data_IF_296536670295
#
_entry.id   IF_296536670295
#
_cell.length_a   1.000
_cell.length_b   1.000
_cell.length_c   1.000
_cell.angle_alpha   90.00
_cell.angle_beta   90.00
_cell.angle_gamma   90.00
#
_symmetry.space_group_name_H-M   'P 1'
#
loop_
_entity.id
_entity.type
_entity.pdbx_description
1 polymer ?
#
# COMPACT_ATOMS: atom_id res chain seq x y z
N UNK A 1 -7.92 17.69 -42.83
CA UNK A 1 -9.12 17.19 -42.23
C UNK A 1 -9.11 15.84 -41.50
N UNK A 2 -8.82 16.11 -40.29
CA UNK A 2 -8.55 14.92 -39.39
C UNK A 2 -8.93 15.51 -38.22
N UNK A 3 -9.90 15.51 -37.82
CA UNK A 3 -10.45 16.01 -36.22
C UNK A 3 -10.61 14.46 -35.80
N UNK A 4 -9.43 13.77 -35.20
CA UNK A 4 -9.03 13.17 -33.98
C UNK A 4 -9.26 13.72 -32.73
N UNK A 5 -10.32 13.17 -32.23
CA UNK A 5 -10.63 14.06 -30.81
C UNK A 5 -9.85 13.22 -29.64
N UNK A 6 -9.33 14.35 -29.08
CA UNK A 6 -8.09 14.14 -28.09
C UNK A 6 -9.29 13.77 -26.93
N UNK A 7 -9.50 12.70 -26.74
CA UNK A 7 -10.23 12.01 -25.57
C UNK A 7 -9.10 12.54 -24.69
N UNK A 8 -9.23 13.30 -23.71
CA UNK A 8 -8.06 13.27 -22.78
C UNK A 8 -7.89 12.32 -21.98
N UNK A 9 -6.61 11.43 -22.14
CA UNK A 9 -6.09 10.06 -21.68
C UNK A 9 -5.77 10.74 -20.17
N UNK A 10 -6.75 10.28 -19.73
CA UNK A 10 -6.26 10.30 -18.00
C UNK A 10 -5.00 10.02 -17.98
N UNK A 11 -3.80 10.82 -17.53
CA UNK A 11 -2.85 10.12 -17.30
C UNK A 11 -2.48 10.53 -15.77
N UNK A 12 -1.79 9.57 -15.24
CA UNK A 12 -1.00 9.55 -13.59
C UNK A 12 0.73 10.33 -13.60
N UNK A 13 0.17 11.32 -13.22
CA UNK A 13 1.59 11.90 -12.96
C UNK A 13 2.91 11.03 -12.08
N UNK A 14 3.88 11.04 -12.04
CA UNK A 14 4.67 10.66 -11.50
C UNK A 14 4.49 10.54 -9.33
N UNK A 15 3.94 11.98 -9.47
CA UNK A 15 3.93 12.39 -7.62
C UNK A 15 1.91 11.91 -7.04
N UNK A 16 1.15 11.58 -8.13
CA UNK A 16 0.05 10.58 -8.34
C UNK A 16 0.36 9.44 -7.74
N UNK A 17 1.44 8.66 -8.47
CA UNK A 17 1.59 7.21 -8.75
C UNK A 17 1.97 7.28 -7.29
N UNK A 18 3.16 8.20 -6.63
CA UNK A 18 3.84 7.82 -5.76
C UNK A 18 2.99 8.22 -4.37
N UNK A 19 2.43 9.37 -4.63
CA UNK A 19 0.90 9.19 -3.31
C UNK A 19 -0.17 8.34 -3.48
N UNK A 20 -0.85 7.69 -3.94
CA UNK A 20 -1.79 6.71 -4.51
C UNK A 20 -0.77 5.02 -3.72
N UNK A 21 0.42 4.95 -4.13
CA UNK A 21 1.57 3.96 -3.75
C UNK A 21 1.44 3.84 -1.79
N UNK A 22 1.87 4.76 -1.66
CA UNK A 22 2.53 5.28 -0.38
C UNK A 22 0.95 4.84 0.78
N UNK A 23 0.23 6.07 0.47
CA UNK A 23 -1.15 5.63 0.76
C UNK A 23 -1.54 4.28 0.63
N UNK A 24 -1.60 3.50 0.06
CA UNK A 24 -1.82 1.94 -0.15
C UNK A 24 -1.45 1.26 0.88
N UNK A 25 0.08 1.68 0.63
CA UNK A 25 1.19 0.77 2.08
C UNK A 25 0.60 0.99 3.17
N UNK A 26 -0.18 2.68 3.59
CA UNK A 26 -0.61 2.82 4.52
C UNK A 26 -1.78 2.24 5.01
N UNK A 27 -2.68 2.14 4.33
CA UNK A 27 -4.01 1.11 4.30
C UNK A 27 -4.63 0.77 6.01
N UNK A 28 -4.89 -0.60 6.14
CA UNK A 28 -4.87 -1.11 6.71
C UNK A 28 -3.99 -1.44 8.31
N UNK A 29 -2.36 -1.02 7.21
CA UNK A 29 -1.53 -1.51 8.33
C UNK A 29 -1.19 -0.19 9.57
N UNK A 30 -1.21 0.85 8.96
CA UNK A 30 -1.16 1.68 9.96
C UNK A 30 -2.23 1.87 11.20
N UNK A 31 -3.37 0.78 11.12
CA UNK A 31 -4.51 0.90 12.47
C UNK A 31 -4.00 -0.45 12.71
N UNK A 32 -3.41 -1.60 12.03
CA UNK A 32 -3.24 -3.21 13.01
C UNK A 32 -2.15 -3.26 13.36
N UNK A 33 -0.75 -2.07 12.94
CA UNK A 33 0.39 -2.64 13.30
C UNK A 33 0.96 -3.34 12.43
N UNK A 34 2.19 -3.71 12.25
CA UNK A 34 3.03 -4.44 12.03
C UNK A 34 3.94 -5.32 12.89
N UNK A 35 4.21 -6.41 12.63
CA UNK A 35 5.21 -7.37 13.90
C UNK A 35 4.80 -7.16 15.37
N UNK A 36 3.61 -8.01 15.17
CA UNK A 36 3.48 -8.34 16.73
C UNK A 36 4.18 -9.41 17.10
N UNK A 37 4.64 -10.72 16.62
CA UNK A 37 4.85 -11.61 16.98
C UNK A 37 6.70 -11.49 17.34
N UNK A 38 7.06 -10.70 17.70
CA UNK A 38 8.87 -10.45 17.83
C UNK A 38 9.31 -9.33 18.63
N UNK A 39 7.98 -8.87 19.48
CA UNK A 39 7.99 -7.53 20.41
C UNK A 39 9.21 -7.02 20.07
N UNK A 40 10.23 -6.46 21.07
CA UNK A 40 11.35 -5.50 20.93
C UNK A 40 12.49 -5.54 19.52
N UNK A 41 12.24 -6.64 18.66
CA UNK A 41 12.95 -7.11 17.72
C UNK A 41 11.87 -6.87 16.27
N UNK A 42 10.96 -6.55 16.42
CA UNK A 42 10.11 -6.04 15.54
C UNK A 42 10.06 -4.92 14.33
N UNK A 43 11.27 -4.09 14.63
CA UNK A 43 11.78 -2.88 14.08
C UNK A 43 13.11 -3.96 12.58
N UNK A 44 13.64 -4.96 13.62
CA UNK A 44 14.86 -5.51 12.59
C UNK A 44 14.00 -6.27 11.91
N UNK A 45 12.93 -6.88 12.16
CA UNK A 45 11.95 -8.11 11.06
C UNK A 45 11.35 -6.91 10.21
N UNK A 46 11.24 -5.87 10.61
CA UNK A 46 10.57 -4.68 9.34
C UNK A 46 11.49 -4.49 8.42
N UNK A 47 12.89 -4.17 8.80
CA UNK A 47 13.84 -3.91 7.77
C UNK A 47 14.05 -4.99 6.83
N UNK A 48 13.89 -6.36 7.58
CA UNK A 48 14.12 -7.38 6.68
C UNK A 48 12.97 -7.64 5.83
N UNK A 49 12.15 -6.81 6.18
CA UNK A 49 10.67 -7.03 5.25
C UNK A 49 10.92 -6.45 3.92
N UNK A 50 11.82 -5.21 4.47
CA UNK A 50 11.54 -3.92 3.20
C UNK A 50 12.84 -4.67 2.28
N UNK A 51 13.42 -4.90 3.21
CA UNK A 51 15.06 -5.72 2.42
C UNK A 51 14.42 -6.60 1.61
N UNK A 52 13.53 -7.43 1.87
CA UNK A 52 13.00 -8.52 0.82
C UNK A 52 11.38 -8.24 0.19
N UNK A 53 11.04 -6.83 -0.05
CA UNK A 53 10.52 -5.98 -1.03
C UNK A 53 11.36 -5.50 -2.24
N UNK A 54 12.62 -4.95 -1.93
CA UNK A 54 13.79 -4.81 -2.85
C UNK A 54 13.42 -5.01 -3.90
N UNK A 55 13.82 -6.82 -4.31
CA UNK A 55 13.79 -7.33 -4.92
C UNK A 55 12.63 -7.74 -6.30
N UNK A 56 11.21 -7.68 -5.59
CA UNK A 56 9.70 -7.78 -6.44
C UNK A 56 9.47 -6.47 -6.72
N UNK A 57 10.14 -5.20 -5.85
CA UNK A 57 9.35 -4.35 -6.60
C UNK A 57 10.45 -3.47 -7.71
N UNK A 58 11.87 -4.06 -7.60
CA UNK A 58 12.45 -3.67 -8.90
C UNK A 58 12.02 -4.64 -10.18
N UNK A 59 11.20 -5.79 -10.01
CA UNK A 59 10.44 -6.93 -10.83
C UNK A 59 9.45 -6.01 -10.95
N UNK A 60 8.77 -5.29 -10.17
CA UNK A 60 7.70 -4.73 -11.12
C UNK A 60 8.01 -3.43 -12.15
N UNK A 61 8.51 -2.56 -11.23
CA UNK A 61 9.70 -1.45 -11.94
C UNK A 61 10.18 -1.31 -13.13
N UNK A 62 10.78 -3.35 -13.22
CA UNK A 62 10.93 -3.50 -15.10
C UNK A 62 10.30 -3.89 -15.92
N UNK A 63 8.90 -4.55 -15.28
CA UNK A 63 7.77 -4.47 -16.15
C UNK A 63 6.91 -3.38 -16.87
N UNK A 64 6.66 -2.56 -16.17
CA UNK A 64 6.09 -1.26 -16.43
C UNK A 64 7.28 -0.81 -17.22
N UNK A 65 8.91 -0.85 -17.31
CA UNK A 65 9.58 -0.20 -18.82
C UNK A 65 9.71 -1.23 -19.78
N UNK A 66 9.47 -2.41 -19.83
CA UNK A 66 9.45 -3.80 -20.74
C UNK A 66 8.03 -3.41 -21.28
N UNK A 67 7.35 -3.17 -20.96
CA UNK A 67 5.57 -2.82 -21.10
C UNK A 67 5.00 -1.71 -21.14
N UNK A 68 5.63 -0.49 -21.90
CA UNK A 68 5.09 1.03 -21.74
C UNK A 68 3.58 1.36 -22.50
N UNK A 69 2.72 1.90 -21.55
CA UNK A 69 1.33 1.76 -21.48
C UNK A 69 0.17 0.93 -21.37
N UNK A 70 0.73 -0.19 -21.00
CA UNK A 70 0.12 -1.63 -20.59
C UNK A 70 -0.13 -1.75 -19.15
N UNK A 71 -1.11 -2.24 -19.12
CA UNK A 71 -1.75 -2.60 -17.86
C UNK A 71 -1.04 -4.03 -17.40
N UNK A 72 -1.22 -4.43 -16.16
CA UNK A 72 -0.80 -5.51 -15.68
C UNK A 72 -1.81 -7.20 -16.37
N UNK A 73 -2.81 -6.53 -16.30
CA UNK A 73 -3.43 -7.66 -17.44
C UNK A 73 -3.35 -8.24 -18.87
N UNK A 74 -3.38 -6.95 -19.73
CA UNK A 74 -2.45 -7.11 -20.92
C UNK A 74 -1.17 -7.20 -21.07
N UNK A 75 -0.32 -6.84 -19.95
CA UNK A 75 1.19 -7.68 -19.64
C UNK A 75 0.89 -9.63 -19.65
N UNK A 76 -0.17 -9.74 -18.73
CA UNK A 76 -0.22 -11.70 -18.62
C UNK A 76 -0.60 -12.15 -19.95
N UNK A 77 -1.10 -11.16 -20.34
CA UNK A 77 -2.02 -11.68 -22.31
C UNK A 77 -0.55 -11.88 -23.12
N UNK A 78 0.14 -10.92 -22.81
CA UNK A 78 1.05 -10.55 -23.85
C UNK A 78 2.38 -12.36 -23.59
N UNK A 79 2.75 -12.01 -22.28
CA UNK A 79 3.49 -13.05 -21.63
C UNK A 79 3.24 -14.42 -22.03
N UNK A 80 2.36 -14.79 -21.36
CA UNK A 80 1.33 -15.80 -21.03
C UNK A 80 0.77 -16.50 -22.43
N UNK A 81 -0.18 -15.69 -23.11
CA UNK A 81 -0.73 -16.18 -24.19
C UNK A 81 -2.50 -15.97 -23.94
N UNK A 82 -3.42 -15.56 -24.70
CA UNK A 82 -5.01 -15.73 -24.58
C UNK A 82 -5.65 -16.26 -23.09
N UNK A 83 -5.42 -17.71 -23.02
CA UNK A 83 -5.94 -18.49 -22.33
C UNK A 83 -5.26 -18.34 -20.83
N UNK A 84 -3.72 -18.67 -20.33
CA UNK A 84 -3.64 -18.47 -19.31
C UNK A 84 -3.34 -16.88 -18.66
N UNK A 85 -3.43 -15.57 -19.22
CA UNK A 85 -3.09 -14.54 -19.47
C UNK A 85 -4.23 -14.25 -18.89
N UNK A 86 -6.07 -15.02 -19.57
CA UNK A 86 -6.83 -14.56 -18.41
C UNK A 86 -7.33 -15.24 -16.97
N UNK A 87 -6.88 -16.42 -16.95
CA UNK A 87 -6.19 -16.79 -15.81
C UNK A 87 -6.01 -15.95 -14.96
N UNK A 88 -4.81 -15.83 -14.89
CA UNK A 88 -3.81 -15.27 -14.03
C UNK A 88 -4.67 -13.65 -13.87
N UNK A 89 -5.34 -13.13 -14.97
CA UNK A 89 -6.47 -11.50 -14.46
C UNK A 89 -7.14 -12.41 -13.48
N UNK A 90 -8.35 -12.97 -13.72
CA UNK A 90 -9.33 -13.49 -13.10
C UNK A 90 -8.76 -14.15 -11.52
N UNK A 91 -7.81 -14.58 -11.15
CA UNK A 91 -6.80 -14.58 -10.27
C UNK A 91 -6.43 -13.34 -9.22
N UNK A 92 -5.94 -12.26 -10.25
CA UNK A 92 -5.68 -10.85 -9.68
C UNK A 92 -6.57 -9.93 -9.35
N UNK A 93 -7.69 -10.13 -10.46
CA UNK A 93 -8.94 -9.69 -10.02
C UNK A 93 -10.05 -9.93 -8.49
N UNK A 94 -9.82 -11.74 -8.06
CA UNK A 94 -10.21 -12.08 -7.13
C UNK A 94 -9.74 -12.15 -5.89
N UNK A 95 -8.02 -11.65 -6.19
CA UNK A 95 -7.13 -11.43 -5.12
C UNK A 95 -7.26 -9.55 -4.60
N UNK A 96 -7.54 -8.27 -5.84
CA UNK A 96 -8.27 -7.72 -5.58
C UNK A 96 -8.93 -7.08 -4.60
N UNK A 97 -10.43 -8.27 -5.14
CA UNK A 97 -11.59 -7.98 -4.34
C UNK A 97 -11.57 -8.49 -2.98
N UNK A 98 -10.81 -9.30 -2.69
CA UNK A 98 -10.70 -10.28 -0.98
C UNK A 98 -9.57 -9.14 -0.69
N UNK A 99 -8.76 -8.47 -1.24
CA UNK A 99 -7.86 -7.99 -0.39
C UNK A 99 -8.60 -6.44 0.01
N UNK A 100 -9.95 -5.77 -0.53
CA UNK A 100 -10.70 -4.76 -0.31
C UNK A 100 -11.92 -4.90 0.81
N UNK A 101 -12.25 -6.10 0.43
CA UNK A 101 -13.22 -7.17 1.64
C UNK A 101 -12.48 -6.81 2.84
N UNK A 102 -11.03 -7.13 3.10
CA UNK A 102 -9.94 -7.22 4.51
C UNK A 102 -10.23 -5.59 4.86
N UNK A 103 -9.88 -5.09 4.06
CA UNK A 103 -9.33 -3.51 4.41
C UNK A 103 -10.61 -2.71 4.78
N UNK A 104 -11.60 -2.83 4.19
CA UNK A 104 -13.11 -2.91 4.71
C UNK A 104 -13.26 -3.06 6.04
N UNK A 105 -13.42 -4.27 6.79
CA UNK A 105 -13.33 -5.09 7.81
C UNK A 105 -12.74 -4.18 8.81
N UNK A 106 -11.57 -4.50 8.57
CA UNK A 106 -10.45 -4.06 9.63
C UNK A 106 -10.68 -2.49 9.77
N UNK A 107 -11.44 -1.44 8.45
CA UNK A 107 -11.65 -0.40 9.21
C UNK A 107 -12.93 -0.16 10.00
N UNK A 108 -13.74 -1.24 9.13
CA UNK A 108 -15.34 -1.55 10.45
C UNK A 108 -15.24 -1.76 11.68
N UNK A 109 -14.18 -2.35 12.07
CA UNK A 109 -14.11 -3.08 13.26
C UNK A 109 -13.36 -2.11 13.97
N UNK A 110 -12.37 -1.16 13.57
CA UNK A 110 -11.46 -0.08 14.21
C UNK A 110 -12.98 0.84 14.42
N UNK A 111 -13.55 1.45 13.35
CA UNK A 111 -14.27 2.27 13.83
C UNK A 111 -15.36 1.95 14.79
N UNK A 112 -15.75 0.46 14.87
CA UNK A 112 -17.20 0.43 15.86
C UNK A 112 -16.41 0.02 16.98
N UNK A 113 -15.07 -0.05 17.50
CA UNK A 113 -14.30 -0.41 18.52
C UNK A 113 -13.68 1.05 19.17
N UNK A 114 -13.39 1.87 18.28
CA UNK A 114 -12.84 3.16 18.74
C UNK A 114 -13.87 4.18 18.62
N UNK A 115 -14.58 4.45 17.51
CA UNK A 115 -15.06 6.12 17.44
C UNK A 115 -16.78 5.65 17.76
N UNK A 116 -17.69 4.57 17.21
CA UNK A 116 -18.88 4.75 16.88
C UNK A 116 -19.32 2.79 17.43
N UNK A 117 -19.17 2.45 18.89
CA UNK A 117 -19.62 1.39 19.27
C UNK A 117 -20.91 0.79 19.55
N UNK A 118 -22.05 2.01 19.17
CA UNK A 118 -23.18 1.59 19.15
C UNK A 118 -23.57 1.80 17.58
N UNK A 119 -22.71 2.16 16.89
CA UNK A 119 -23.52 1.69 15.25
C UNK A 119 -23.14 0.26 14.89
N UNK A 120 -24.34 -0.53 13.93
CA UNK A 120 -23.97 -1.48 13.08
C UNK A 120 -22.46 -1.67 12.31
N UNK A 121 -21.74 -2.69 12.66
CA UNK A 121 -20.71 -2.96 11.44
C UNK A 121 -20.88 -2.41 9.82
N UNK A 122 -22.65 -3.28 9.30
CA UNK A 122 -22.85 -3.21 8.45
C UNK A 122 -23.34 -1.39 7.85
N UNK A 123 -23.71 -0.78 8.61
CA UNK A 123 -23.99 0.54 8.23
C UNK A 123 -22.43 0.98 7.96
N UNK A 124 -21.64 1.13 8.55
CA UNK A 124 -20.44 1.58 8.24
C UNK A 124 -19.93 0.90 7.01
N UNK A 125 -19.76 0.06 6.98
CA UNK A 125 -19.44 -1.02 5.62
C UNK A 125 -20.15 -0.09 4.23
N UNK A 126 -21.08 -0.36 4.31
CA UNK A 126 -22.26 0.54 3.48
C UNK A 126 -21.90 1.81 2.88
N UNK A 127 -21.25 2.93 3.71
CA UNK A 127 -21.44 3.96 4.14
C UNK A 127 -19.72 4.29 3.06
N UNK A 128 -19.09 3.48 3.92
CA UNK A 128 -17.54 3.33 2.98
C UNK A 128 -17.54 2.77 1.61
N UNK A 129 -18.36 1.75 1.18
CA UNK A 129 -19.02 1.33 0.14
C UNK A 129 -18.85 2.18 -0.94
N UNK A 130 -20.02 2.97 -0.58
CA UNK A 130 -20.86 4.07 -1.56
C UNK A 130 -19.46 4.91 -1.51
N UNK A 131 -18.66 5.24 -0.88
CA UNK A 131 -17.76 6.39 -1.27
C UNK A 131 -16.61 5.84 -2.20
N UNK A 132 -16.38 4.52 -2.02
CA UNK A 132 -15.12 3.97 -2.64
C UNK A 132 -15.94 3.83 -3.95
N UNK A 133 -17.23 3.15 -4.11
CA UNK A 133 -17.64 3.21 -5.50
C UNK A 133 -17.58 4.83 -6.27
N UNK A 134 -18.19 6.23 -5.22
CA UNK A 134 -18.03 7.16 -6.36
C UNK A 134 -16.79 7.39 -6.88
N UNK A 135 -15.51 7.16 -5.40
CA UNK A 135 -14.08 7.31 -6.06
C UNK A 135 -13.72 6.54 -7.13
N UNK A 136 -13.95 5.03 -7.31
CA UNK A 136 -13.67 4.67 -8.80
C UNK A 136 -14.10 4.65 -9.65
N UNK A 137 -15.44 5.74 -9.82
CA UNK A 137 -16.34 6.10 -10.69
C UNK A 137 -15.78 7.42 -11.03
N UNK A 138 -15.19 8.15 -10.60
CA UNK A 138 -14.28 9.58 -10.88
C UNK A 138 -13.12 9.37 -11.45
N UNK A 139 -12.53 8.27 -11.52
CA UNK A 139 -11.45 7.79 -12.56
C UNK A 139 -9.92 7.49 -11.67
N UNK A 140 -9.38 7.21 -12.17
CA UNK A 140 -7.89 7.31 -11.34
C UNK A 140 -6.90 8.45 -11.14
N UNK A 141 -7.14 9.54 -12.08
CA UNK A 141 -6.75 10.81 -11.84
C UNK A 141 -7.21 11.69 -10.86
N UNK A 142 -8.47 11.73 -10.76
CA UNK A 142 -9.01 11.87 -9.82
C UNK A 142 -8.59 11.47 -8.18
N UNK A 143 -8.60 10.37 -8.08
CA UNK A 143 -8.14 9.47 -7.17
C UNK A 143 -6.41 10.09 -6.84
N UNK A 144 -5.68 9.88 -8.17
CA UNK A 144 -4.23 10.37 -7.94
C UNK A 144 -4.17 12.13 -7.07
N UNK A 145 -5.02 13.09 -7.36
CA UNK A 145 -5.42 14.61 -7.31
C UNK A 145 -5.58 14.18 -5.72
N UNK A 146 -6.46 13.53 -5.13
CA UNK A 146 -6.97 12.97 -3.81
C UNK A 146 -5.64 12.71 -2.88
N UNK A 147 -5.29 11.71 -3.40
CA UNK A 147 -3.83 10.93 -2.75
C UNK A 147 -2.52 12.03 -2.63
N UNK A 148 -2.35 13.17 -3.67
CA UNK A 148 -1.54 13.93 -3.23
C UNK A 148 -1.83 15.01 -2.15
N UNK A 149 -3.21 14.92 -2.21
CA UNK A 149 -3.75 15.96 -0.63
C UNK A 149 -3.81 15.06 0.75
N UNK A 150 -4.18 13.96 0.60
CA UNK A 150 -4.61 12.94 1.70
C UNK A 150 -3.07 12.35 2.11
N UNK A 151 -2.25 12.49 1.61
CA UNK A 151 -1.07 11.56 2.00
C UNK A 151 -0.04 12.65 3.20
N UNK A 152 -0.18 14.47 2.67
CA UNK A 152 0.61 15.10 4.05
C UNK A 152 -0.25 15.42 4.65
N UNK A 153 -1.71 14.93 4.72
CA UNK A 153 -2.67 15.04 5.80
C UNK A 153 -2.38 13.96 6.86
N UNK A 154 -2.15 12.58 6.28
CA UNK A 154 -2.24 11.79 7.15
C UNK A 154 -0.74 11.83 7.76
N UNK A 155 0.25 12.00 7.37
CA UNK A 155 1.37 11.81 7.64
C UNK A 155 1.82 13.30 8.32
N UNK A 156 1.00 13.98 8.73
CA UNK A 156 1.03 15.20 9.73
C UNK A 156 0.35 14.82 11.16
N UNK A 157 -0.94 13.85 10.43
CA UNK A 157 -1.45 13.44 11.77
C UNK A 157 -0.48 11.83 12.47
N UNK A 158 0.05 11.32 11.54
CA UNK A 158 1.05 10.21 12.52
C UNK A 158 2.03 10.83 13.11
N UNK A 159 2.43 12.11 12.75
CA UNK A 159 3.78 12.83 13.35
C UNK A 159 3.45 13.13 14.81
N UNK A 160 2.41 13.61 14.38
CA UNK A 160 1.43 14.25 15.91
C UNK A 160 1.25 13.14 16.76
N UNK A 161 0.63 12.25 16.71
CA UNK A 161 0.22 10.80 17.22
C UNK A 161 1.46 10.68 17.80
N UNK A 162 3.04 10.57 17.20
CA UNK A 162 4.25 10.32 17.61
C UNK A 162 5.09 11.25 18.67
N UNK A 163 4.28 12.46 18.30
CA UNK A 163 4.92 13.59 19.57
C UNK A 163 4.32 13.50 20.54
N UNK A 164 2.88 13.66 20.41
CA UNK A 164 2.34 13.58 21.62
C UNK A 164 2.39 12.37 22.64
N UNK A 165 3.23 10.98 21.90
CA UNK A 165 3.62 10.13 22.63
C UNK A 165 4.98 9.93 23.60
N UNK A 166 5.63 10.68 22.98
CA UNK A 166 7.06 10.96 23.07
C UNK A 166 6.93 10.64 24.86
N UNK A 167 6.29 11.43 25.74
CA UNK A 167 6.54 11.47 26.97
C UNK A 167 5.68 10.01 27.78
N UNK A 168 5.20 9.40 27.32
CA UNK A 168 4.87 7.82 27.48
C UNK A 168 5.43 6.66 26.87
N UNK A 169 6.50 7.29 25.83
CA UNK A 169 7.44 5.93 25.82
C UNK A 169 8.31 5.93 26.39
N UNK A 170 8.63 4.28 26.55
CA UNK A 170 9.31 3.63 27.62
C UNK A 170 10.81 2.95 26.40
N UNK A 171 12.22 3.87 26.10
CA UNK A 171 13.02 3.47 25.40
C UNK A 171 13.58 2.35 25.65
N UNK A 172 13.63 2.15 26.95
CA UNK A 172 14.27 0.83 27.49
C UNK A 172 13.51 -0.34 26.89
N UNK A 173 12.19 -0.14 26.58
CA UNK A 173 12.08 -1.40 26.04
C UNK A 173 12.36 -2.16 24.79
N UNK A 174 13.44 -1.63 24.01
CA UNK A 174 13.94 -1.76 23.06
C UNK A 174 15.12 -3.28 23.12
N UNK A 175 15.45 -2.89 24.35
CA UNK A 175 16.26 -3.43 24.97
C UNK A 175 15.99 -4.97 25.62
N UNK A 176 16.55 -5.93 25.65
CA UNK A 176 17.73 -6.20 24.70
C UNK A 176 17.62 -6.81 23.58
N UNK A 177 18.59 -6.04 22.79
CA UNK A 177 18.33 -6.19 21.07
C UNK A 177 18.56 -7.81 21.15
N UNK A 178 17.59 -8.71 20.04
CA UNK A 178 18.04 -9.91 19.45
C UNK A 178 18.01 -10.65 20.46
N UNK A 179 16.97 -10.63 21.05
CA UNK A 179 15.76 -11.78 21.90
C UNK A 179 15.51 -12.79 21.41
N UNK A 180 15.03 -12.61 20.26
CA UNK A 180 14.37 -13.59 19.28
C UNK A 180 15.89 -14.49 18.55
N UNK A 181 15.26 -15.66 17.88
CA UNK A 181 16.14 -16.22 16.95
C UNK A 181 15.77 -16.06 15.96
N UNK A 182 17.11 -15.84 14.82
CA UNK A 182 16.88 -14.99 13.76
C UNK A 182 16.16 -16.00 12.59
N UNK A 183 15.44 -17.38 12.55
CA UNK A 183 14.44 -18.14 12.36
C UNK A 183 13.16 -17.01 12.52
N UNK A 184 12.67 -16.41 13.54
CA UNK A 184 11.79 -16.32 14.01
C UNK A 184 11.45 -14.68 13.51
N UNK A 185 12.73 -14.21 13.81
CA UNK A 185 12.25 -12.39 13.44
C UNK A 185 12.50 -12.71 11.26
N UNK A 186 13.29 -13.48 10.83
CA UNK A 186 12.97 -13.52 9.16
C UNK A 186 11.53 -14.13 8.84
N UNK A 187 10.91 -14.67 9.60
CA UNK A 187 9.62 -15.32 9.30
C UNK A 187 8.95 -14.30 9.77
N UNK A 188 8.88 -13.15 10.71
CA UNK A 188 8.24 -12.21 10.55
C UNK A 188 8.17 -11.17 9.41
N UNK A 189 9.61 -11.04 9.17
CA UNK A 189 10.29 -9.96 8.41
C UNK A 189 9.64 -10.71 7.13
N UNK A 190 9.32 -11.53 6.69
CA UNK A 190 8.60 -12.01 5.55
C UNK A 190 7.41 -11.82 5.25
N UNK A 191 6.54 -12.24 6.60
CA UNK A 191 5.16 -11.36 6.66
C UNK A 191 5.18 -9.69 6.35
N UNK A 192 6.40 -8.68 7.13
CA UNK A 192 6.02 -7.65 6.92
C UNK A 192 6.14 -7.22 5.04
N UNK A 193 7.05 -8.67 4.42
CA UNK A 193 6.93 -8.21 3.28
C UNK A 193 6.25 -8.81 2.48
N UNK A 194 5.01 -9.32 2.63
CA UNK A 194 3.74 -10.04 2.18
C UNK A 194 2.94 -8.99 2.44
N UNK A 195 2.94 -8.85 3.36
CA UNK A 195 2.05 -7.12 3.63
C UNK A 195 2.72 -6.38 4.27
N UNK A 196 2.78 -4.88 3.90
CA UNK A 196 1.94 -4.32 2.53
C UNK A 196 2.78 -4.47 1.83
N UNK A 197 4.06 -4.27 1.86
CA UNK A 197 4.84 -4.15 0.03
C UNK A 197 4.58 -4.70 -1.28
N UNK A 198 4.59 -6.22 -0.96
CA UNK A 198 4.10 -7.41 -1.90
C UNK A 198 3.41 -6.60 -2.44
N UNK A 199 1.63 -6.38 -1.92
CA UNK A 199 0.47 -6.03 -2.41
C UNK A 199 0.86 -4.94 -3.47
N UNK A 200 1.67 -3.86 -3.21
CA UNK A 200 2.34 -2.66 -4.07
C UNK A 200 2.05 -3.55 -5.74
N UNK A 201 2.26 -4.76 -5.99
CA UNK A 201 1.98 -5.13 -7.27
C UNK A 201 0.65 -4.84 -8.00
N UNK A 202 -0.03 -5.13 -7.08
CA UNK A 202 -1.94 -3.90 -7.50
C UNK A 202 -1.47 -2.62 -8.40
N UNK A 203 -0.63 -1.93 -8.55
CA UNK A 203 -0.32 -0.39 -9.26
C UNK A 203 0.30 -1.07 -9.97
N UNK A 204 0.36 -1.88 -10.39
CA UNK A 204 0.43 -2.74 -11.96
C UNK A 204 -0.79 -2.76 -13.00
N UNK A 205 -1.85 -2.89 -11.94
CA UNK A 205 -3.50 -2.39 -12.46
C UNK A 205 -3.47 -1.41 -13.00
N UNK A 206 -2.93 -0.51 -13.02
CA UNK A 206 -3.50 1.21 -13.37
C UNK A 206 -2.27 1.62 -13.51
N UNK A 207 -0.98 1.37 -14.23
CA UNK A 207 0.15 1.65 -14.54
C UNK A 207 0.11 1.96 -16.28
N UNK A 208 -1.36 1.34 -16.67
CA UNK A 208 -1.24 1.99 -18.41
C UNK A 208 -1.36 3.29 -18.48
N UNK A 209 -1.74 4.11 -17.62
CA UNK A 209 -1.94 5.06 -17.59
C UNK A 209 -0.95 6.48 -16.67
N UNK A 210 0.13 5.64 -16.63
CA UNK A 210 1.14 5.98 -16.06
C UNK A 210 1.50 7.34 -17.18
N UNK A 211 2.02 8.63 -17.03
CA UNK A 211 2.54 9.64 -17.92
C UNK A 211 4.06 9.23 -18.42
N UNK A 212 4.40 9.34 -19.61
CA UNK A 212 5.43 9.91 -20.38
C UNK A 212 7.28 10.03 -19.35
N UNK A 213 6.37 10.85 -18.82
CA UNK A 213 7.91 11.63 -17.63
C UNK A 213 8.21 10.09 -16.24
N UNK A 214 7.03 9.79 -16.38
CA UNK A 214 7.45 8.90 -14.68
C UNK A 214 8.81 7.59 -15.26
N UNK A 215 9.61 7.76 -14.33
CA UNK A 215 10.63 6.56 -14.15
C UNK A 215 9.93 6.06 -12.91
N UNK A 216 9.58 4.49 -13.42
CA UNK A 216 8.96 3.20 -12.37
C UNK A 216 10.10 2.92 -11.57
N UNK A 217 10.87 2.89 -11.42
CA UNK A 217 12.11 2.92 -10.50
C UNK A 217 12.08 3.74 -9.05
N UNK A 218 12.05 5.01 -9.96
CA UNK A 218 12.16 6.42 -8.60
C UNK A 218 10.38 6.52 -8.13
N UNK A 219 9.48 5.50 -9.06
CA UNK A 219 8.29 5.99 -7.90
C UNK A 219 8.22 4.59 -7.01
N UNK A 220 8.58 3.84 -7.53
CA UNK A 220 8.70 2.91 -6.36
C UNK A 220 9.59 3.10 -5.32
N UNK A 221 10.90 3.20 -5.71
CA UNK A 221 12.01 3.68 -4.44
C UNK A 221 11.59 4.94 -3.80
N UNK A 222 10.46 5.77 -4.01
CA UNK A 222 9.65 7.12 -3.71
C UNK A 222 8.84 6.32 -2.24
N UNK A 223 8.16 5.63 -2.98
CA UNK A 223 7.00 4.43 -2.20
C UNK A 223 7.63 3.97 -1.36
N UNK A 224 8.50 3.15 -0.87
CA UNK A 224 9.54 1.86 -0.28
C UNK A 224 10.12 3.17 0.84
N UNK A 225 10.55 4.03 0.25
CA UNK A 225 11.59 5.19 1.36
C UNK A 225 10.34 5.93 1.83
N UNK A 226 9.38 6.51 1.59
CA UNK A 226 8.39 7.35 2.46
C UNK A 226 7.81 6.77 2.93
N UNK A 227 7.11 5.44 2.34
CA UNK A 227 5.91 4.78 3.29
C UNK A 227 6.69 3.65 4.13
N UNK A 228 7.97 3.17 3.86
CA UNK A 228 8.60 2.31 4.50
C UNK A 228 9.14 3.15 6.24
N UNK A 229 9.45 4.09 5.95
CA UNK A 229 10.08 5.38 7.24
C UNK A 229 8.92 5.47 7.74
N UNK A 230 7.76 5.99 7.90
CA UNK A 230 6.44 6.49 8.30
C UNK A 230 5.83 5.26 9.22
N UNK A 231 5.94 3.89 8.34
CA UNK A 231 5.53 2.56 9.32
C UNK A 231 6.82 2.13 10.23
N UNK A 232 8.17 2.36 9.61
CA UNK A 232 8.72 2.14 10.75
C UNK A 232 8.73 3.38 12.00
N UNK A 233 8.24 4.24 11.86
CA UNK A 233 8.07 5.29 13.05
C UNK A 233 6.61 5.17 13.51
N UNK A 234 5.49 4.44 13.06
CA UNK A 234 4.32 3.86 13.83
C UNK A 234 4.98 2.45 14.78
N UNK A 235 5.95 1.64 14.10
CA UNK A 235 6.20 0.41 14.74
C UNK A 235 6.72 0.56 15.77
N UNK A 236 8.17 2.08 15.72
CA UNK A 236 8.80 2.10 17.23
C UNK A 236 7.72 2.51 18.10
N UNK A 237 6.97 3.81 17.51
CA UNK A 237 6.23 4.34 18.87
C UNK A 237 5.62 3.25 19.08
N UNK A 238 4.95 2.18 18.53
CA UNK A 238 4.22 0.90 19.78
C UNK A 238 4.89 0.18 20.34
N UNK A 239 6.14 -0.11 19.89
CA UNK A 239 7.16 -0.60 20.46
C UNK A 239 7.67 -0.34 22.03
N UNK A 240 7.84 1.35 21.79
CA UNK A 240 7.87 1.94 23.26
C UNK A 240 6.55 2.28 23.89
#
# INVERSE_FOLDING_TARGET
MGGEDGMDRETLTPRQAVSINVLFLFGSTAIMGVNAGVAQDSWIAFLMGIAFAVPAVLVYARLICLFPGKNLFEMAELLFGSILGKILSILMIWYAIHLCALVLKNFSEFLEICVMPETPELTVIISMMLVICYMVRSGLETLGKWAIFALPVVTIVVVFTIVFSVNRMDFDRILPIGVHDLGAIAAQGYKSFTFPFAESVLFLCAVGKLGKNGSPYKIYFYTIFIGGAVLLAILLRNVF
#
